data_IF_380653298276
#
_entry.id   IF_380653298276
#
_cell.length_a   1.000
_cell.length_b   1.000
_cell.length_c   1.000
_cell.angle_alpha   90.00
_cell.angle_beta   90.00
_cell.angle_gamma   90.00
#
_symmetry.space_group_name_H-M   'P 1'
#
loop_
_entity.id
_entity.type
_entity.pdbx_description
1 polymer ?
#
# COMPACT_ATOMS: atom_id res chain seq x y z
N UNK A 1 -1.30 -4.83 -10.90
CA UNK A 1 -1.64 -4.78 -9.34
C UNK A 1 -3.18 -4.66 -9.24
N UNK A 2 -3.85 -5.69 -8.78
CA UNK A 2 -5.08 -6.29 -8.25
C UNK A 2 -5.69 -6.52 -6.93
N UNK A 3 -6.21 -5.41 -6.31
CA UNK A 3 -6.83 -5.38 -4.84
C UNK A 3 -7.62 -4.00 -4.75
N UNK A 4 -7.35 -3.22 -4.14
CA UNK A 4 -7.47 -1.92 -3.19
C UNK A 4 -6.76 -0.83 -3.36
N UNK A 5 -6.18 0.20 -3.24
CA UNK A 5 -5.31 1.55 -2.89
C UNK A 5 -4.68 1.20 -1.62
N UNK A 6 -3.19 1.16 -1.79
CA UNK A 6 -2.47 0.97 -0.52
C UNK A 6 -2.78 2.35 0.60
N UNK A 7 -1.71 1.99 1.46
CA UNK A 7 -2.15 3.03 2.32
C UNK A 7 -1.56 4.49 2.47
N UNK A 8 -0.62 4.77 1.16
CA UNK A 8 0.16 5.95 0.89
C UNK A 8 1.52 5.95 2.00
N UNK A 9 1.57 4.94 3.07
CA UNK A 9 2.80 5.45 3.76
C UNK A 9 4.30 5.09 3.35
N UNK A 10 4.17 6.21 2.21
CA UNK A 10 5.54 6.26 1.58
C UNK A 10 6.61 7.36 1.65
N UNK A 11 6.60 7.34 2.72
CA UNK A 11 7.81 8.70 3.25
C UNK A 11 9.24 8.26 3.01
N UNK A 12 9.64 7.84 2.01
CA UNK A 12 11.14 7.65 1.78
C UNK A 12 12.29 6.73 3.28
N UNK A 13 13.43 6.93 3.24
CA UNK A 13 13.98 6.53 4.12
C UNK A 13 14.15 7.02 5.36
N UNK A 14 13.44 7.12 6.54
CA UNK A 14 12.90 7.47 7.63
C UNK A 14 14.70 7.64 8.44
N UNK A 15 15.04 8.90 8.92
CA UNK A 15 16.06 9.07 9.70
C UNK A 15 15.63 9.46 10.88
N UNK A 16 16.55 8.41 12.05
CA UNK A 16 16.06 8.72 13.47
C UNK A 16 16.48 10.30 13.95
N UNK A 17 15.70 10.92 14.97
CA UNK A 17 16.20 11.92 15.91
C UNK A 17 16.24 11.66 17.48
N UNK A 18 16.68 11.53 17.79
CA UNK A 18 17.15 11.76 19.34
C UNK A 18 16.53 12.53 20.40
N UNK A 19 15.76 12.95 20.98
CA UNK A 19 15.45 14.04 21.64
C UNK A 19 15.90 13.76 23.07
N UNK A 20 15.93 15.01 23.72
CA UNK A 20 16.40 14.55 25.36
C UNK A 20 16.38 13.78 26.16
N UNK A 21 14.76 13.42 26.06
CA UNK A 21 14.53 12.61 27.13
C UNK A 21 14.64 11.10 26.85
N UNK A 22 15.47 10.95 25.57
CA UNK A 22 15.41 9.77 25.28
C UNK A 22 15.16 9.06 24.24
N UNK A 23 13.44 9.81 23.79
CA UNK A 23 12.80 9.02 22.93
C UNK A 23 13.05 9.31 21.62
N UNK A 24 12.71 8.87 20.34
CA UNK A 24 13.31 8.95 18.88
C UNK A 24 12.04 9.73 18.15
N UNK A 25 12.54 10.10 17.31
CA UNK A 25 11.35 10.99 16.31
C UNK A 25 11.74 10.51 14.91
N UNK A 26 11.56 9.71 14.01
CA UNK A 26 11.75 9.38 12.93
C UNK A 26 10.75 10.18 11.64
N UNK A 27 11.35 11.04 10.89
CA UNK A 27 11.32 11.59 9.49
C UNK A 27 11.46 11.18 8.85
N UNK A 28 11.09 11.04 8.13
CA UNK A 28 11.14 10.97 6.25
C UNK A 28 12.04 12.00 5.65
N UNK A 29 13.29 11.88 4.90
CA UNK A 29 13.98 13.16 4.44
C UNK A 29 13.49 13.39 3.08
N UNK A 30 12.41 12.54 2.36
CA UNK A 30 12.55 12.64 1.39
C UNK A 30 11.12 11.99 0.74
N UNK A 31 10.60 12.34 -0.54
CA UNK A 31 8.85 11.47 -0.69
C UNK A 31 9.40 10.63 -2.14
N UNK A 32 8.56 9.56 -2.04
CA UNK A 32 9.10 8.43 -3.66
C UNK A 32 7.42 9.27 -4.14
N UNK A 33 7.88 8.88 -5.69
CA UNK A 33 6.70 9.50 -6.50
C UNK A 33 6.48 7.74 -7.21
N UNK A 34 5.49 7.83 -7.48
CA UNK A 34 4.52 6.38 -8.23
C UNK A 34 5.30 6.67 -9.96
N UNK A 35 4.69 5.62 -10.76
CA UNK A 35 4.65 5.98 -11.81
C UNK A 35 4.05 7.54 -12.59
N UNK A 36 4.76 7.86 -13.71
CA UNK A 36 4.14 8.78 -14.38
C UNK A 36 4.52 9.99 -12.91
N UNK A 37 5.10 9.85 -12.83
CA UNK A 37 5.40 11.34 -11.50
C UNK A 37 4.04 11.18 -10.50
N UNK A 38 3.49 10.37 -10.43
CA UNK A 38 2.07 10.23 -9.54
C UNK A 38 2.74 10.74 -7.90
N UNK A 39 2.27 11.46 -7.37
CA UNK A 39 2.25 11.66 -5.88
C UNK A 39 1.62 10.79 -5.35
N UNK A 40 2.10 9.63 -4.53
CA UNK A 40 1.66 8.38 -3.63
C UNK A 40 1.64 8.68 -2.11
N UNK A 41 2.71 9.65 -1.67
CA UNK A 41 2.82 9.81 -0.18
C UNK A 41 1.57 10.52 0.36
N UNK A 42 1.38 10.18 1.42
CA UNK A 42 -0.36 10.46 1.82
C UNK A 42 -1.57 9.79 1.00
N UNK A 43 -1.31 9.02 0.08
CA UNK A 43 -2.24 8.71 -1.23
C UNK A 43 -2.26 7.40 -1.16
N UNK A 44 -1.21 6.53 -1.87
CA UNK A 44 -0.92 4.87 -2.19
C UNK A 44 -1.08 4.80 -3.74
N UNK A 45 -0.76 3.64 -3.90
CA UNK A 45 -0.75 3.54 -5.94
C UNK A 45 -1.74 2.77 -5.61
N UNK A 46 -2.43 3.09 -6.71
CA UNK A 46 -3.61 2.92 -7.34
C UNK A 46 -3.64 1.34 -8.06
N UNK A 47 -4.96 0.68 -7.78
CA UNK A 47 -5.00 -1.00 -8.48
C UNK A 47 -4.71 -0.69 -9.78
N UNK A 48 -4.31 -1.52 -10.58
CA UNK A 48 -5.04 -1.39 -12.24
C UNK A 48 -6.96 -2.31 -12.13
N UNK A 49 -6.68 -3.24 -11.57
CA UNK A 49 -8.47 -3.72 -11.44
C UNK A 49 -8.33 -3.48 -9.70
N UNK A 50 -9.85 -2.47 -9.27
CA UNK A 50 -10.02 -2.91 -8.37
C UNK A 50 -10.92 -3.93 -7.79
N UNK A 51 -10.68 -4.29 -6.45
CA UNK A 51 -11.10 -5.44 -6.29
C UNK A 51 -11.02 -5.37 -4.68
N UNK A 52 -12.40 -4.92 -3.49
CA UNK A 52 -11.85 -4.99 -2.10
C UNK A 52 -12.68 -6.16 -1.83
N UNK A 53 -11.90 -6.56 -0.59
CA UNK A 53 -12.31 -7.85 0.05
C UNK A 53 -13.81 -7.51 0.49
N UNK A 54 -14.72 -8.72 0.72
CA UNK A 54 -15.64 -8.67 1.06
C UNK A 54 -16.31 -9.76 2.57
N UNK A 55 -17.03 -9.34 3.05
CA UNK A 55 -17.45 -10.02 4.40
C UNK A 55 -17.62 -11.35 4.10
N UNK A 56 -18.03 -11.46 2.99
CA UNK A 56 -18.63 -12.86 2.25
C UNK A 56 -17.26 -13.72 1.92
N UNK A 57 -16.55 -12.93 1.78
CA UNK A 57 -15.30 -13.60 0.71
C UNK A 57 -14.75 -14.23 2.22
N UNK A 58 -14.24 -13.07 3.26
CA UNK A 58 -13.99 -13.64 4.67
C UNK A 58 -14.34 -15.02 5.54
N UNK A 59 -15.62 -14.53 5.37
CA UNK A 59 -16.79 -15.85 6.00
C UNK A 59 -16.42 -17.39 5.15
N UNK A 60 -16.09 -17.07 4.03
CA UNK A 60 -16.38 -18.67 3.34
C UNK A 60 -14.92 -18.71 3.26
N UNK A 61 -13.92 -17.84 3.37
CA UNK A 61 -12.31 -18.54 3.42
C UNK A 61 -11.99 -18.22 1.64
N UNK A 62 -12.83 -17.45 1.01
CA UNK A 62 -13.00 -17.46 -0.61
C UNK A 62 -12.07 -16.10 -0.46
N UNK A 63 -10.67 -16.45 -1.26
CA UNK A 63 -9.34 -15.34 -1.59
C UNK A 63 -10.12 -14.46 -3.33
N UNK A 64 -10.66 -13.86 -3.16
CA UNK A 64 -11.51 -12.59 -4.52
C UNK A 64 -10.49 -12.49 -5.22
N UNK A 65 -9.74 -11.63 -4.28
CA UNK A 65 -8.39 -11.03 -4.85
C UNK A 65 -7.12 -11.91 -6.13
N UNK A 66 -6.66 -13.24 -5.02
CA UNK A 66 -6.30 -14.26 -5.77
C UNK A 66 -6.90 -15.03 -6.70
N UNK A 67 -8.37 -15.25 -6.77
CA UNK A 67 -9.21 -15.64 -8.06
C UNK A 67 -8.73 -14.84 -8.91
N UNK A 68 -9.16 -13.59 -8.78
CA UNK A 68 -9.04 -12.48 -10.11
C UNK A 68 -7.88 -12.45 -10.73
N UNK A 69 -6.54 -12.35 -9.79
CA UNK A 69 -5.49 -12.63 -10.08
C UNK A 69 -5.02 -13.94 -10.99
N UNK A 70 -5.23 -14.90 -10.47
CA UNK A 70 -5.33 -16.22 -11.11
C UNK A 70 -5.74 -16.03 -13.19
N UNK A 71 -6.97 -15.78 -12.73
CA UNK A 71 -7.86 -15.35 -13.88
C UNK A 71 -7.58 -14.31 -14.94
N UNK A 72 -6.25 -13.58 -14.77
CA UNK A 72 -5.56 -12.51 -15.75
C UNK A 72 -4.54 -13.42 -16.30
N UNK A 73 -4.01 -14.24 -15.62
CA UNK A 73 -2.74 -15.30 -15.92
C UNK A 73 -3.73 -16.02 -16.80
N UNK A 74 -4.52 -16.29 -17.18
CA UNK A 74 -5.42 -17.74 -17.95
C UNK A 74 -5.10 -18.85 -17.13
N UNK A 75 -5.15 -18.79 -15.81
CA UNK A 75 -5.19 -19.81 -14.67
C UNK A 75 -6.38 -20.33 -14.10
#
# INVERSE_FOLDING_TARGET
MVGTRTAGVVAGQASPWLLADGSVLTLPSTHEVGAGHEMIDGIGVAPDVFLPTTPDDLSTGHDAVLAKALSLFGR
#
